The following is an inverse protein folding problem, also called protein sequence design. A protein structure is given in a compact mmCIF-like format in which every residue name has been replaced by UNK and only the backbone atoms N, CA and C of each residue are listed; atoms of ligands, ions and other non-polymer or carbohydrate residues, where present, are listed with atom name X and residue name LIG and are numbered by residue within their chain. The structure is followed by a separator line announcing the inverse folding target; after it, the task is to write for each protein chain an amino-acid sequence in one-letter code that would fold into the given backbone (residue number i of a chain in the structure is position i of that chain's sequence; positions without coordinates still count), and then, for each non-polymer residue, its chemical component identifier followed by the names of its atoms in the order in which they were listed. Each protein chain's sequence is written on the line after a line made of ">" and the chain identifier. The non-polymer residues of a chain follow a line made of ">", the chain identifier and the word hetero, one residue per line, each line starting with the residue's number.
data_IF_306174793458
#
_entry.id   IF_306174793458
#
_cell.length_a   1.000
_cell.length_b   1.000
_cell.length_c   1.000
_cell.angle_alpha   90.00
_cell.angle_beta   90.00
_cell.angle_gamma   90.00
#
_symmetry.space_group_name_H-M   'P 1'
#
loop_
_entity.id
_entity.type
_entity.pdbx_description
1 polymer ?
#
# COMPACT_ATOMS: atom_id res chain seq x y z
N UNK A 1 7.27 18.14 -8.46
CA UNK A 1 7.49 16.90 -7.38
C UNK A 1 8.12 15.81 -7.93
N UNK A 2 9.29 15.59 -7.71
CA UNK A 2 9.90 14.07 -7.94
C UNK A 2 9.56 13.02 -7.10
N UNK A 3 8.98 11.64 -7.25
CA UNK A 3 8.39 10.38 -6.86
C UNK A 3 9.30 10.21 -7.17
N UNK A 4 9.45 8.57 -6.34
CA UNK A 4 10.46 7.64 -6.38
C UNK A 4 9.53 6.31 -6.21
N UNK A 5 9.71 5.12 -6.26
CA UNK A 5 9.57 4.27 -5.89
C UNK A 5 10.38 3.57 -4.99
N UNK A 6 10.01 2.91 -3.81
CA UNK A 6 11.09 2.03 -2.70
C UNK A 6 10.32 0.72 -1.49
N UNK A 7 11.20 -0.50 -1.56
CA UNK A 7 10.89 -0.79 -0.90
C UNK A 7 9.84 -0.52 0.21
N UNK A 8 8.58 -1.10 0.55
CA UNK A 8 8.06 -0.88 1.73
C UNK A 8 9.04 -1.19 3.26
N UNK A 9 8.34 -0.74 3.98
CA UNK A 9 9.56 -1.11 5.21
C UNK A 9 8.63 -1.08 6.49
N UNK A 10 8.82 -0.94 8.18
CA UNK A 10 7.89 -0.82 8.91
C UNK A 10 7.88 0.86 8.82
N UNK A 11 8.94 1.32 9.13
CA UNK A 11 8.24 3.03 9.33
C UNK A 11 7.15 3.35 8.44
N UNK A 12 7.51 3.36 7.19
CA UNK A 12 6.79 3.20 6.09
C UNK A 12 5.22 2.64 6.40
N UNK A 13 4.91 1.36 7.09
CA UNK A 13 3.80 0.76 7.26
C UNK A 13 2.98 1.63 7.99
N UNK A 14 3.71 1.59 9.38
CA UNK A 14 3.46 2.36 10.39
C UNK A 14 2.42 3.67 9.90
N UNK A 15 2.89 4.30 8.82
CA UNK A 15 2.57 5.47 8.80
C UNK A 15 1.50 5.46 7.69
N UNK A 16 1.47 4.70 6.75
CA UNK A 16 0.51 4.39 5.71
C UNK A 16 -0.67 4.34 6.92
N UNK A 17 -0.29 2.93 7.89
CA UNK A 17 -1.88 2.77 8.74
C UNK A 17 -2.32 4.12 9.70
N UNK A 18 -0.97 5.13 10.04
CA UNK A 18 -1.58 5.95 10.59
C UNK A 18 -2.49 7.45 9.82
N UNK A 19 -2.84 7.15 8.53
CA UNK A 19 -3.78 8.01 7.24
C UNK A 19 -5.40 7.68 8.15
N UNK A 20 -5.94 9.29 7.97
CA UNK A 20 -7.11 9.17 8.63
C UNK A 20 -7.86 9.87 7.18
N UNK A 21 -8.74 9.19 6.98
CA UNK A 21 -9.78 10.11 5.73
C UNK A 21 -11.00 10.23 6.26
N UNK A 22 -11.67 11.34 6.31
CA UNK A 22 -12.79 11.92 6.48
C UNK A 22 -13.99 10.58 5.63
N UNK A 23 -15.38 10.81 6.12
CA UNK A 23 -16.29 10.21 5.24
C UNK A 23 -16.77 10.70 3.67
N UNK A 24 -16.69 10.04 2.68
CA UNK A 24 -17.20 8.33 2.36
C UNK A 24 -16.04 7.88 2.46
N UNK A 25 -14.68 8.32 2.92
CA UNK A 25 -13.23 7.78 2.27
C UNK A 25 -12.67 6.64 3.72
N UNK A 26 -13.46 7.17 4.65
CA UNK A 26 -13.11 6.26 6.01
C UNK A 26 -13.18 5.01 5.69
N UNK A 27 -13.69 3.82 4.88
CA UNK A 27 -13.42 2.92 4.18
C UNK A 27 -11.69 2.41 4.76
N UNK A 28 -11.48 3.59 4.05
CA UNK A 28 -9.84 3.15 3.93
C UNK A 28 -8.97 3.57 4.94
N UNK A 29 -9.71 3.93 6.09
CA UNK A 29 -8.91 4.24 7.67
C UNK A 29 -7.85 2.81 7.78
N UNK A 30 -6.98 2.49 7.95
CA UNK A 30 -6.43 1.39 8.47
C UNK A 30 -6.05 2.30 10.53
N UNK A 31 -6.13 0.63 11.07
CA UNK A 31 -6.02 0.92 12.25
C UNK A 31 -4.79 1.79 13.04
N UNK A 32 -4.90 2.69 13.65
CA UNK A 32 -3.60 3.15 14.36
C UNK A 32 -3.65 3.05 15.97
N UNK A 33 -2.91 2.23 16.87
CA UNK A 33 -1.46 1.28 15.90
C UNK A 33 -2.24 0.58 15.60
N UNK A 34 -1.59 -0.26 13.91
CA UNK A 34 -2.42 -1.11 12.96
C UNK A 34 -2.50 -2.46 14.38
N UNK A 35 -3.12 -3.60 13.96
CA UNK A 35 -2.98 -4.55 14.64
C UNK A 35 -1.35 -5.66 13.71
N UNK A 36 -1.60 -6.86 14.43
CA UNK A 36 -0.26 -7.85 14.20
C UNK A 36 -0.60 -7.94 12.19
N UNK A 37 -1.72 -8.27 12.40
CA UNK A 37 -2.19 -8.94 10.92
C UNK A 37 -2.16 -8.06 10.13
N UNK A 38 -2.24 -7.20 10.17
CA UNK A 38 -2.29 -5.84 9.23
C UNK A 38 -1.19 -5.07 8.56
N UNK A 39 -0.02 -5.09 10.24
CA UNK A 39 1.45 -5.08 9.76
C UNK A 39 2.11 -6.03 9.09
N UNK A 40 1.55 -7.32 9.29
CA UNK A 40 2.29 -8.36 8.49
C UNK A 40 2.06 -8.60 7.07
N UNK A 41 0.92 -8.03 6.78
CA UNK A 41 0.44 -8.46 5.69
C UNK A 41 0.63 -7.41 4.88
N UNK A 42 1.31 -5.99 5.13
CA UNK A 42 1.71 -4.87 4.71
C UNK A 42 3.06 -5.51 4.37
N UNK A 43 4.33 -6.04 5.39
CA UNK A 43 5.76 -6.32 5.34
C UNK A 43 5.35 -7.39 4.67
N UNK A 44 4.73 -8.31 4.30
CA UNK A 44 4.83 -9.56 3.24
C UNK A 44 4.96 -9.33 2.21
N UNK A 45 6.21 -9.73 1.83
CA UNK A 45 6.64 -10.11 0.56
C UNK A 45 5.53 -10.49 -0.73
N UNK A 46 5.29 -11.18 -0.38
CA UNK A 46 4.40 -11.92 -1.36
C UNK A 46 3.07 -10.98 -1.92
N UNK A 47 2.47 -10.01 -1.47
CA UNK A 47 1.91 -8.49 -1.73
C UNK A 47 2.53 -7.40 -2.95
N UNK A 48 4.39 -7.06 -2.41
CA UNK A 48 4.80 -6.81 -2.92
C UNK A 48 4.61 -5.25 -3.05
N UNK A 49 4.55 -4.62 -1.28
CA UNK A 49 4.27 -3.54 -1.51
C UNK A 49 5.24 -2.28 -1.34
N UNK A 50 5.36 -1.17 -1.62
CA UNK A 50 6.43 -0.46 -1.83
C UNK A 50 6.08 1.19 -1.91
N UNK A 51 6.65 1.72 -0.78
CA UNK A 51 6.39 3.01 -0.30
C UNK A 51 6.57 4.09 -1.71
N UNK A 52 6.13 4.95 -1.98
CA UNK A 52 5.90 6.02 -2.88
C UNK A 52 6.45 7.44 -1.94
N UNK A 53 7.87 7.86 -2.60
CA UNK A 53 8.62 8.89 -1.58
C UNK A 53 8.46 10.18 -2.42
N UNK A 54 8.94 11.29 -2.13
CA UNK A 54 9.20 12.61 -3.12
C UNK A 54 10.80 12.83 -2.68
N UNK A 55 11.15 13.93 -2.81
CA UNK A 55 12.10 14.35 -3.05
C UNK A 55 13.37 14.29 -1.39
N UNK A 56 12.48 14.48 -0.74
CA UNK A 56 12.94 14.82 0.43
C UNK A 56 12.59 13.74 1.53
N UNK A 57 11.80 12.22 1.13
CA UNK A 57 11.83 11.52 1.53
C UNK A 57 10.63 10.92 2.08
N UNK A 58 9.94 11.88 2.01
CA UNK A 58 8.64 11.94 2.74
C UNK A 58 7.31 10.79 2.46
N UNK A 59 6.28 10.38 2.58
CA UNK A 59 5.69 9.40 1.84
C UNK A 59 4.41 10.04 1.21
N UNK A 60 4.47 9.64 0.18
CA UNK A 60 3.47 10.44 -0.28
C UNK A 60 2.36 9.33 -0.92
N UNK A 61 2.47 7.92 -0.89
CA UNK A 61 1.39 6.82 -1.67
C UNK A 61 2.32 5.70 -1.42
N UNK A 62 1.38 4.96 -1.09
CA UNK A 62 1.77 3.29 -1.64
C UNK A 62 1.48 2.81 -2.89
N UNK A 63 2.11 1.79 -3.56
CA UNK A 63 1.65 0.81 -4.27
C UNK A 63 1.71 -0.75 -3.97
N UNK A 64 1.05 -1.74 -4.62
CA UNK A 64 1.48 -3.27 -4.20
C UNK A 64 1.00 -3.87 -5.59
N UNK A 65 1.60 -5.04 -5.65
CA UNK A 65 2.07 -5.60 -6.96
C UNK A 65 1.38 -7.40 -7.08
N UNK A 66 1.11 -7.96 -5.84
CA UNK A 66 0.54 -8.86 -5.32
C UNK A 66 -0.74 -9.28 -5.76
N UNK A 67 -1.26 -10.62 -5.74
CA UNK A 67 -1.88 -11.10 -5.93
C UNK A 67 -3.57 -10.39 -5.29
N UNK A 68 -3.34 -9.91 -4.22
CA UNK A 68 -4.53 -9.05 -3.68
C UNK A 68 -4.73 -7.90 -4.41
N UNK A 69 -4.09 -7.67 -4.88
CA UNK A 69 -5.05 -6.68 -6.27
C UNK A 69 -5.78 -7.34 -7.00
N UNK A 70 -5.83 -8.14 -7.21
CA UNK A 70 -6.83 -8.85 -8.11
C UNK A 70 -8.31 -8.64 -7.25
N UNK A 71 -9.26 -8.19 -8.34
CA UNK A 71 -10.66 -8.30 -7.70
C UNK A 71 -11.75 -9.37 -8.90
N UNK A 72 -12.85 -9.67 -8.41
CA UNK A 72 -13.68 -10.26 -9.15
C UNK A 72 -14.11 -10.03 -9.93
N UNK A 73 -14.46 -10.49 -11.13
CA UNK A 73 -14.49 -10.71 -12.91
C UNK A 73 -13.24 -9.72 -13.58
N UNK A 74 -11.95 -9.70 -12.68
CA UNK A 74 -10.69 -9.59 -14.05
C UNK A 74 -10.23 -10.80 -14.74
N UNK A 75 -9.55 -10.38 -16.14
CA UNK A 75 -8.99 -11.26 -16.46
C UNK A 75 -7.23 -11.58 -16.31
N UNK A 76 -6.60 -12.34 -15.19
CA UNK A 76 -5.74 -12.50 -15.14
C UNK A 76 -4.60 -13.44 -15.79
N UNK A 77 -5.39 -14.15 -17.00
CA UNK A 77 -4.64 -15.03 -17.37
C UNK A 77 -3.60 -14.16 -18.65
N UNK A 78 -3.61 -12.84 -18.68
CA UNK A 78 -2.70 -11.86 -19.68
C UNK A 78 -1.38 -11.99 -18.59
N UNK A 79 -0.11 -11.77 -19.26
CA UNK A 79 1.04 -11.43 -18.85
C UNK A 79 1.13 -10.10 -18.26
N UNK A 80 0.64 -9.32 -17.52
CA UNK A 80 0.27 -7.80 -17.28
C UNK A 80 0.71 -8.12 -15.53
N UNK A 81 1.23 -6.90 -15.29
CA UNK A 81 1.45 -6.59 -13.92
C UNK A 81 -0.10 -5.75 -13.20
N UNK A 82 -0.20 -6.24 -11.95
CA UNK A 82 -1.59 -6.05 -11.47
C UNK A 82 -0.85 -4.88 -10.39
N UNK A 83 -1.91 -4.10 -9.92
CA UNK A 83 -1.80 -2.55 -9.25
C UNK A 83 -2.40 -2.12 -8.21
N UNK A 84 -2.21 -2.07 -7.29
CA UNK A 84 -3.20 -1.01 -6.43
C UNK A 84 -2.05 -0.31 -5.56
N UNK A 85 -3.17 0.95 -5.44
CA UNK A 85 -2.67 2.16 -4.77
C UNK A 85 -3.38 2.98 -3.72
N UNK A 86 -2.35 3.79 -2.98
CA UNK A 86 -3.34 4.37 -1.95
C UNK A 86 -2.30 5.49 -1.62
#
# INVERSE_FOLDING_TARGET
>A
MQLSIQPINRAFALEICGWRYESPYDIYNWGSPPDKETLRYILDPTFAFHAIVDAEGELAGFCSFGVDGQVPGGDYSVDALDIGMG
#
